data_IF_645921229412
#
_entry.id   IF_645921229412
#
_cell.length_a   1.000
_cell.length_b   1.000
_cell.length_c   1.000
_cell.angle_alpha   90.00
_cell.angle_beta   90.00
_cell.angle_gamma   90.00
#
_symmetry.space_group_name_H-M   'P 1'
#
loop_
_entity.id
_entity.type
_entity.pdbx_description
1 polymer ?
#
# COMPACT_ATOMS: atom_id res chain seq x y z
N UNK A 1 -4.11 10.14 23.66
CA UNK A 1 -4.18 9.85 21.96
C UNK A 1 -2.95 10.10 21.15
N UNK A 2 -2.45 9.85 19.97
CA UNK A 2 -1.87 10.03 19.15
C UNK A 2 -1.71 11.36 18.89
N UNK A 3 -0.51 12.20 19.04
CA UNK A 3 -0.76 13.58 18.28
C UNK A 3 -0.80 13.60 16.92
N UNK A 4 -1.64 14.75 16.40
CA UNK A 4 -1.58 15.29 15.09
C UNK A 4 -0.36 15.16 14.41
N UNK A 5 -0.01 15.04 13.39
CA UNK A 5 0.99 14.91 12.98
C UNK A 5 2.34 13.96 13.27
N UNK A 6 1.58 12.99 13.88
CA UNK A 6 3.07 12.00 14.82
C UNK A 6 3.22 11.47 13.11
N UNK A 7 4.53 11.17 13.27
CA UNK A 7 5.33 9.86 12.38
C UNK A 7 6.23 9.21 13.23
N UNK A 8 6.43 7.80 13.14
CA UNK A 8 7.52 7.42 13.38
C UNK A 8 8.54 6.78 11.99
N UNK A 9 9.58 7.00 11.68
CA UNK A 9 9.79 6.37 10.49
C UNK A 9 10.73 5.46 10.80
N UNK A 10 11.18 4.65 9.93
CA UNK A 10 11.91 3.88 9.80
C UNK A 10 13.50 4.25 9.06
N UNK A 11 14.13 5.22 9.26
CA UNK A 11 15.02 5.65 8.90
C UNK A 11 16.39 4.70 7.54
N UNK A 12 16.17 5.49 6.46
CA UNK A 12 17.01 5.30 5.28
C UNK A 12 18.18 6.01 5.17
N UNK A 13 19.40 5.75 4.33
CA UNK A 13 20.20 6.06 3.91
C UNK A 13 20.89 5.61 2.78
N UNK A 14 21.71 6.97 1.66
CA UNK A 14 22.10 5.99 0.56
C UNK A 14 23.45 5.40 0.90
N UNK A 15 23.75 5.61 2.26
CA UNK A 15 25.48 5.23 2.61
C UNK A 15 26.22 4.16 2.81
N UNK A 16 25.30 3.46 2.56
CA UNK A 16 25.55 1.87 2.54
C UNK A 16 24.49 1.03 2.46
N UNK A 17 24.14 -0.08 1.33
CA UNK A 17 23.17 -0.74 0.67
C UNK A 17 22.53 -1.23 1.41
N UNK A 18 22.89 -1.84 2.51
CA UNK A 18 22.34 -2.14 3.70
C UNK A 18 20.68 -1.21 4.09
N UNK A 19 21.11 0.17 4.19
CA UNK A 19 20.35 1.08 4.46
C UNK A 19 19.56 1.50 3.63
N UNK A 20 19.71 1.05 2.64
CA UNK A 20 18.81 1.53 1.35
C UNK A 20 17.26 1.29 1.69
N UNK A 21 16.45 3.01 1.42
CA UNK A 21 14.97 2.16 0.54
C UNK A 21 14.79 1.46 -0.56
N UNK A 22 14.70 -0.39 -0.46
CA UNK A 22 14.66 -1.06 -1.67
C UNK A 22 13.42 -0.79 -2.99
N UNK A 23 12.27 0.12 -2.06
CA UNK A 23 11.34 -0.04 -3.09
C UNK A 23 12.29 0.88 -3.92
N UNK A 24 12.33 2.33 -3.35
CA UNK A 24 12.97 3.40 -4.37
C UNK A 24 14.53 2.95 -5.22
N UNK A 25 15.37 2.11 -4.61
CA UNK A 25 16.37 1.35 -5.09
C UNK A 25 15.25 0.20 -6.75
N UNK A 26 14.64 -0.21 -6.17
CA UNK A 26 14.10 -1.18 -7.34
C UNK A 26 13.52 -1.04 -7.91
N UNK A 27 12.67 0.18 -7.81
CA UNK A 27 11.33 0.92 -8.44
C UNK A 27 12.22 2.00 -9.58
N UNK A 28 13.24 3.39 -9.30
CA UNK A 28 14.25 4.25 -9.57
C UNK A 28 15.08 3.54 -10.33
N UNK A 29 15.86 2.47 -9.22
CA UNK A 29 17.47 1.92 -9.94
C UNK A 29 17.29 1.32 -10.96
N UNK A 30 17.08 0.41 -10.44
CA UNK A 30 16.92 -1.20 -11.59
C UNK A 30 15.73 -1.18 -12.62
N UNK A 31 14.63 -0.58 -11.99
CA UNK A 31 13.60 -0.89 -12.85
C UNK A 31 12.93 -2.03 -12.91
N UNK A 32 13.22 -2.66 -12.03
CA UNK A 32 12.54 -4.26 -11.82
C UNK A 32 11.12 -4.42 -11.35
N UNK A 33 10.62 -3.07 -10.58
CA UNK A 33 8.83 -3.18 -10.20
C UNK A 33 8.48 -2.24 -10.88
N UNK A 34 6.85 -2.47 -11.38
CA UNK A 34 6.16 -1.34 -12.50
C UNK A 34 4.82 -1.43 -10.97
N UNK A 35 4.12 -0.42 -10.82
CA UNK A 35 2.89 -0.10 -10.16
C UNK A 35 1.79 -0.79 -10.91
N UNK A 36 0.99 -1.71 -10.41
CA UNK A 36 0.30 -2.45 -10.66
C UNK A 36 -0.72 -1.68 -11.63
N UNK A 37 -1.50 -1.90 -12.57
CA UNK A 37 -2.73 -0.96 -12.97
C UNK A 37 -3.74 -0.84 -12.19
N UNK A 38 -4.07 -1.60 -11.46
CA UNK A 38 -4.99 -1.11 -10.37
C UNK A 38 -5.15 0.37 -9.24
N UNK A 39 -3.47 0.56 -9.40
CA UNK A 39 -2.90 1.68 -8.56
C UNK A 39 -2.70 2.64 -8.99
N UNK A 40 -2.55 2.93 -10.25
CA UNK A 40 -2.95 4.04 -11.38
C UNK A 40 -4.34 4.66 -11.51
N UNK A 41 -3.44 6.29 -11.53
CA UNK A 41 -4.78 7.10 -11.83
C UNK A 41 -6.10 6.86 -10.79
N UNK A 42 -5.52 6.72 -9.58
CA UNK A 42 -6.92 6.64 -8.28
C UNK A 42 -7.51 8.12 -8.27
N UNK A 43 -8.56 8.06 -8.21
CA UNK A 43 -9.58 9.23 -8.25
C UNK A 43 -10.04 9.05 -6.79
N UNK A 44 -10.92 9.81 -6.21
CA UNK A 44 -12.43 9.89 -5.76
C UNK A 44 -13.02 11.37 -5.74
N UNK A 45 -14.29 10.93 -6.45
CA UNK A 45 -15.54 11.95 -6.73
C UNK A 45 -14.81 12.58 -7.68
N UNK A 46 -13.72 11.86 -8.90
CA UNK A 46 -13.65 12.48 -9.75
C UNK A 46 -11.93 13.71 -9.80
N UNK A 47 -11.73 13.97 -8.56
CA UNK A 47 -10.68 14.51 -7.93
C UNK A 47 -9.46 13.12 -8.09
N UNK A 48 -8.21 13.56 -8.49
CA UNK A 48 -7.22 12.80 -8.11
C UNK A 48 -6.29 12.84 -7.05
N UNK A 49 -6.02 11.12 -6.67
CA UNK A 49 -5.82 11.15 -5.16
C UNK A 49 -4.38 11.01 -4.56
N UNK A 50 -4.13 12.59 -4.51
CA UNK A 50 -1.97 12.82 -4.49
C UNK A 50 -1.46 11.70 -3.37
N UNK A 51 -1.88 10.70 -3.12
CA UNK A 51 -1.96 9.71 -1.90
C UNK A 51 -1.02 8.72 -2.56
N UNK A 52 -1.60 8.21 -3.84
CA UNK A 52 -1.14 7.11 -4.59
C UNK A 52 -0.58 8.09 -5.89
N UNK A 53 0.52 8.61 -6.48
CA UNK A 53 1.23 9.22 -7.39
C UNK A 53 1.84 8.39 -8.50
N UNK A 54 1.54 8.17 -9.72
CA UNK A 54 2.16 7.03 -10.59
C UNK A 54 2.55 8.12 -11.75
N UNK A 55 4.13 8.07 -12.06
CA UNK A 55 4.27 8.47 -13.45
C UNK A 55 5.45 7.33 -14.39
N UNK A 56 5.22 7.74 -15.75
CA UNK A 56 5.33 6.47 -16.66
C UNK A 56 6.84 7.46 -17.17
N UNK A 57 7.60 6.24 -16.68
CA UNK A 57 9.22 5.68 -17.42
C UNK A 57 9.39 6.07 -18.29
N UNK A 58 8.78 5.96 -19.80
CA UNK A 58 8.74 6.16 -21.00
C UNK A 58 9.78 4.75 -21.53
N UNK A 59 9.15 3.49 -20.48
CA UNK A 59 10.65 2.68 -21.13
C UNK A 59 9.27 1.35 -20.76
N UNK A 60 10.00 -0.18 -21.29
CA UNK A 60 9.72 -1.26 -20.89
C UNK A 60 11.09 -1.43 -20.02
N UNK A 61 10.40 -2.42 -19.07
CA UNK A 61 11.01 -3.44 -18.43
C UNK A 61 12.14 -4.56 -18.46
N UNK A 62 13.17 -5.35 -18.19
CA UNK A 62 14.12 -5.91 -18.55
C UNK A 62 13.56 -7.67 -18.97
N UNK A 63 12.18 -7.59 -19.00
CA UNK A 63 11.21 -8.38 -20.04
C UNK A 63 11.38 -8.16 -21.37
N UNK A 64 11.15 -6.73 -22.06
CA UNK A 64 11.13 -6.14 -22.83
C UNK A 64 9.53 -5.74 -23.75
N UNK A 65 8.51 -6.22 -22.83
CA UNK A 65 7.59 -6.20 -22.67
C UNK A 65 6.58 -5.11 -21.30
N UNK A 66 6.57 -5.17 -20.52
CA UNK A 66 5.83 -4.50 -19.02
C UNK A 66 6.24 -2.87 -19.52
N UNK A 67 5.41 -2.06 -19.06
CA UNK A 67 5.44 -0.25 -19.13
C UNK A 67 5.58 -0.33 -17.71
N UNK A 68 6.77 0.26 -17.44
CA UNK A 68 7.33 0.71 -16.21
C UNK A 68 6.30 2.23 -15.91
N UNK A 69 6.30 1.74 -14.75
CA UNK A 69 5.31 3.18 -13.81
C UNK A 69 5.65 3.34 -12.35
N UNK A 70 6.32 3.99 -12.60
CA UNK A 70 7.13 4.28 -10.91
C UNK A 70 6.14 4.80 -10.01
N UNK A 71 6.06 4.52 -8.82
CA UNK A 71 5.67 5.55 -8.02
C UNK A 71 6.26 6.55 -7.18
N UNK A 72 5.74 7.54 -6.74
CA UNK A 72 6.46 8.64 -6.71
C UNK A 72 6.34 8.91 -5.47
N UNK A 73 5.93 8.17 -4.49
CA UNK A 73 5.73 8.46 -3.02
C UNK A 73 7.64 8.33 -2.34
N UNK A 74 8.18 7.37 -3.15
CA UNK A 74 9.76 7.16 -2.69
C UNK A 74 10.66 7.01 -3.97
N UNK A 75 11.56 8.22 -4.32
CA UNK A 75 11.91 8.26 -5.22
C UNK A 75 13.63 8.09 -5.23
N UNK A 76 14.03 8.53 -3.79
CA UNK A 76 15.33 8.24 -3.61
C UNK A 76 15.86 6.88 -2.73
N UNK A 77 16.86 6.08 -2.49
CA UNK A 77 17.89 5.12 -1.63
C UNK A 77 17.68 5.89 -0.14
N UNK A 78 17.25 7.43 0.25
CA UNK A 78 17.44 7.58 1.05
C UNK A 78 16.28 8.27 2.01
N UNK A 79 15.53 8.04 1.15
CA UNK A 79 13.70 7.81 1.67
C UNK A 79 13.26 7.32 2.59
N UNK A 80 12.98 7.85 3.90
CA UNK A 80 12.44 7.18 4.85
C UNK A 80 11.23 6.32 4.58
N UNK A 81 11.11 5.59 5.36
CA UNK A 81 9.49 5.03 5.56
C UNK A 81 8.74 4.99 6.84
N UNK A 82 7.70 5.31 6.53
CA UNK A 82 6.78 6.08 7.69
C UNK A 82 6.13 3.91 8.70
N UNK A 83 6.78 3.81 9.53
CA UNK A 83 6.35 2.56 10.43
C UNK A 83 5.14 3.10 11.20
N UNK A 84 4.80 3.90 11.62
CA UNK A 84 3.59 4.30 12.39
C UNK A 84 2.99 5.74 12.24
N UNK A 85 1.98 6.25 11.98
CA UNK A 85 1.75 8.18 11.83
C UNK A 85 0.50 7.92 12.72
N UNK A 86 0.29 9.38 13.12
CA UNK A 86 -1.32 9.70 13.38
C UNK A 86 -2.64 8.82 12.42
N UNK A 87 -2.12 8.90 10.99
CA UNK A 87 -3.31 8.94 10.06
C UNK A 87 -3.88 7.39 10.41
N UNK A 88 -2.81 6.29 10.44
CA UNK A 88 -3.13 5.17 10.68
C UNK A 88 -3.52 4.64 12.36
N UNK A 89 -3.36 5.97 13.32
CA UNK A 89 -4.04 5.98 14.66
C UNK A 89 -5.65 6.13 14.32
N UNK A 90 -5.83 7.00 13.37
CA UNK A 90 -7.28 8.12 13.45
C UNK A 90 -7.94 6.54 12.34
N UNK A 91 -7.34 5.80 11.22
CA UNK A 91 -8.38 5.04 11.07
C UNK A 91 -8.27 3.45 11.50
N UNK A 92 -7.67 3.72 12.51
CA UNK A 92 -8.23 2.23 13.30
C UNK A 92 -9.02 3.01 14.40
N UNK A 93 -9.23 4.00 14.69
CA UNK A 93 -10.45 4.55 15.61
C UNK A 93 -11.56 4.48 14.61
N UNK A 94 -11.62 5.07 13.33
CA UNK A 94 -12.51 5.16 12.10
C UNK A 94 -13.43 3.63 11.83
N UNK A 95 -12.09 2.51 12.08
CA UNK A 95 -12.32 1.47 11.66
C UNK A 95 -13.45 0.55 13.04
N UNK A 96 -12.62 1.15 14.63
CA UNK A 96 -13.50 0.21 15.76
C UNK A 96 -14.75 1.28 16.05
N UNK A 97 -14.99 2.39 15.36
CA UNK A 97 -16.16 3.39 15.75
C UNK A 97 -17.34 2.96 15.37
N UNK A 98 -17.03 2.64 13.76
CA UNK A 98 -18.16 2.99 12.19
C UNK A 98 -18.80 4.15 12.54
N UNK A 99 -19.74 4.54 11.59
CA UNK A 99 -20.59 5.32 11.83
C UNK A 99 -20.38 6.62 11.72
N UNK A 100 -20.93 8.13 12.15
CA UNK A 100 -20.56 9.21 11.65
C UNK A 100 -19.30 9.51 12.09
N UNK A 101 -18.56 8.88 13.60
CA UNK A 101 -17.21 9.23 13.78
C UNK A 101 -16.49 8.47 12.41
N UNK A 102 -16.48 7.53 12.07
CA UNK A 102 -15.68 7.08 11.05
C UNK A 102 -15.77 8.13 9.72
N UNK A 103 -16.74 8.42 9.46
CA UNK A 103 -17.06 9.58 8.55
C UNK A 103 -16.53 10.79 8.41
N UNK A 104 -15.99 11.27 9.67
CA UNK A 104 -15.69 12.68 9.85
C UNK A 104 -14.24 12.35 10.23
N UNK A 105 -13.33 11.17 10.58
CA UNK A 105 -12.47 10.73 10.65
C UNK A 105 -11.90 10.66 8.83
N UNK A 106 -12.86 9.94 8.31
CA UNK A 106 -12.63 10.21 6.51
C UNK A 106 -12.40 11.42 5.50
N UNK A 107 -13.04 12.30 6.12
CA UNK A 107 -13.31 13.69 5.91
C UNK A 107 -12.25 14.36 6.28
N UNK A 108 -11.80 14.30 7.54
CA UNK A 108 -10.02 14.90 8.24
C UNK A 108 -9.28 14.49 7.34
N UNK A 109 -9.32 13.36 6.76
CA UNK A 109 -7.89 12.69 5.87
C UNK A 109 -8.35 13.40 4.46
N UNK A 110 -9.17 13.36 3.91
CA UNK A 110 -9.96 13.76 3.22
C UNK A 110 -9.75 15.14 2.67
N UNK A 111 -9.81 16.24 3.53
CA UNK A 111 -9.46 17.36 3.67
C UNK A 111 -7.65 17.69 3.59
N UNK A 112 -7.12 17.38 4.32
CA UNK A 112 -5.85 17.19 3.77
C UNK A 112 -5.49 16.86 2.91
N UNK A 113 -5.72 15.27 2.10
CA UNK A 113 -5.41 15.35 0.51
C UNK A 113 -5.63 16.31 -0.40
N UNK A 114 -7.20 17.14 -0.21
CA UNK A 114 -8.03 18.25 -1.39
C UNK A 114 -8.38 17.31 -2.30
N UNK A 115 -9.61 15.73 -1.09
CA UNK A 115 -10.45 15.32 -1.71
C UNK A 115 -11.75 15.79 -1.55
N UNK A 116 -12.82 15.43 -2.40
CA UNK A 116 -13.72 15.58 -2.22
C UNK A 116 -14.34 15.06 -0.30
N UNK A 117 -15.28 15.91 0.12
CA UNK A 117 -15.95 14.83 1.37
C UNK A 117 -16.97 13.39 0.67
N UNK A 118 -16.56 12.63 1.81
CA UNK A 118 -17.42 11.43 1.91
C UNK A 118 -18.56 11.30 2.49
N UNK A 119 -19.95 10.74 2.28
CA UNK A 119 -21.21 10.95 3.17
C UNK A 119 -21.55 9.55 3.05
N UNK A 120 -22.00 8.92 3.74
CA UNK A 120 -22.66 7.58 3.58
C UNK A 120 -23.22 7.57 5.43
N UNK A 121 -24.19 7.12 5.54
CA UNK A 121 -25.09 6.07 6.71
C UNK A 121 -25.32 4.55 6.42
N UNK A 122 -24.78 4.01 5.75
CA UNK A 122 -24.77 2.47 5.50
C UNK A 122 -23.62 2.00 6.15
N UNK A 123 -23.19 0.88 7.00
CA UNK A 123 -22.10 0.44 7.74
C UNK A 123 -21.56 -0.13 6.59
N UNK A 124 -22.01 -0.84 5.75
CA UNK A 124 -20.90 -1.52 4.62
C UNK A 124 -20.07 -0.58 3.92
N UNK A 125 -20.98 0.44 3.38
CA UNK A 125 -20.28 1.67 2.55
C UNK A 125 -19.53 2.64 3.37
N UNK A 126 -19.46 2.19 4.35
CA UNK A 126 -18.24 3.25 5.14
C UNK A 126 -17.12 2.03 5.17
N UNK A 127 -17.44 0.96 5.91
CA UNK A 127 -16.43 -0.12 5.69
C UNK A 127 -15.30 -0.12 4.89
N UNK A 128 -16.45 -0.21 3.64
CA UNK A 128 -15.64 0.04 2.43
C UNK A 128 -14.80 1.04 2.06
N UNK A 129 -15.43 2.05 2.35
CA UNK A 129 -14.35 3.77 2.06
C UNK A 129 -13.02 3.49 3.25
N UNK A 130 -13.21 2.65 4.12
CA UNK A 130 -12.24 2.70 4.84
C UNK A 130 -10.93 1.52 4.67
N UNK A 131 -11.87 0.94 4.24
CA UNK A 131 -10.41 -0.34 3.00
C UNK A 131 -10.08 0.78 2.28
N UNK A 132 -10.20 1.53 1.57
CA UNK A 132 -9.82 2.11 0.09
C UNK A 132 -9.23 3.06 1.04
N UNK A 133 -9.56 3.95 1.87
CA UNK A 133 -8.33 5.03 2.39
C UNK A 133 -7.36 4.51 3.44
N UNK A 134 -6.93 3.31 3.67
CA UNK A 134 -6.00 2.47 4.14
C UNK A 134 -5.34 1.90 3.32
N UNK A 135 -5.82 1.68 2.01
CA UNK A 135 -5.26 0.90 0.83
C UNK A 135 -4.22 2.49 0.03
N UNK A 136 -4.87 3.32 -0.24
CA UNK A 136 -4.23 5.11 -0.40
C UNK A 136 -3.40 5.21 0.73
N UNK A 137 -3.83 5.66 1.95
CA UNK A 137 -2.74 6.02 2.78
C UNK A 137 -1.52 5.44 2.70
N UNK A 138 -1.60 4.03 3.35
CA UNK A 138 -0.29 3.20 3.03
C UNK A 138 -0.10 2.60 2.12
N UNK A 139 0.10 3.33 1.02
CA UNK A 139 0.57 2.69 -0.38
C UNK A 139 2.10 2.47 -0.21
N UNK A 140 2.86 1.56 -0.58
CA UNK A 140 3.93 1.30 -0.34
C UNK A 140 4.53 1.17 0.74
N UNK A 141 3.62 0.98 1.92
CA UNK A 141 4.32 1.20 3.34
C UNK A 141 3.65 -0.92 4.25
N UNK A 142 3.70 -1.23 3.13
CA UNK A 142 3.50 -2.74 3.39
C UNK A 142 2.34 -3.20 4.43
N UNK A 143 1.31 -2.54 4.47
CA UNK A 143 0.00 -2.65 4.70
C UNK A 143 -1.08 -3.78 4.45
N UNK A 144 -0.85 -3.68 3.35
CA UNK A 144 -1.95 -4.12 2.20
C UNK A 144 -2.23 -5.68 2.13
N UNK A 145 -1.14 -6.59 2.52
CA UNK A 145 -1.65 -7.51 2.39
C UNK A 145 -2.41 -8.56 3.71
N UNK A 146 -1.66 -7.72 4.60
CA UNK A 146 -1.86 -8.09 6.24
C UNK A 146 -3.80 -7.13 6.03
N UNK A 147 -4.28 -6.41 5.19
CA UNK A 147 -5.57 -5.75 5.03
C UNK A 147 -6.36 -6.84 4.30
N UNK A 148 -5.62 -7.25 3.01
CA UNK A 148 -6.29 -8.48 2.26
C UNK A 148 -6.87 -9.67 3.04
N UNK A 149 -6.17 -9.97 3.68
CA UNK A 149 -6.35 -11.47 4.67
C UNK A 149 -7.62 -11.12 5.48
N UNK A 150 -6.87 -9.94 6.32
CA UNK A 150 -8.32 -9.69 7.27
C UNK A 150 -9.62 -9.51 7.27
N UNK A 151 -9.73 -8.50 5.71
CA UNK A 151 -11.06 -7.92 5.21
C UNK A 151 -11.54 -8.85 4.23
N UNK A 152 -10.56 -10.33 3.76
CA UNK A 152 -11.57 -11.15 2.80
C UNK A 152 -11.32 -10.55 1.46
N UNK A 153 -10.05 -9.48 1.07
CA UNK A 153 -10.13 -9.29 0.16
C UNK A 153 -9.21 -10.34 -0.92
N UNK A 154 -10.18 -10.28 -2.19
CA UNK A 154 -9.51 -11.52 -3.25
C UNK A 154 -7.72 -10.47 -3.84
N UNK A 155 -7.07 -12.02 -3.35
CA UNK A 155 -6.24 -12.05 -3.89
C UNK A 155 -6.20 -11.74 -5.86
N UNK A 156 -5.10 -11.94 -6.30
CA UNK A 156 -5.19 -11.55 -8.24
C UNK A 156 -5.14 -13.19 -8.35
N UNK A 157 -5.85 -13.58 -9.31
CA UNK A 157 -6.18 -15.27 -9.84
C UNK A 157 -6.53 -14.78 -11.41
N UNK A 158 -6.15 -16.05 -12.08
CA UNK A 158 -5.90 -15.88 -13.42
C UNK A 158 -4.84 -16.05 -13.87
N UNK A 159 -4.16 -15.09 -14.77
CA UNK A 159 -3.50 -14.76 -15.49
C UNK A 159 -2.58 -13.37 -15.29
N UNK A 160 -1.12 -13.63 -14.90
CA UNK A 160 -0.13 -12.05 -15.12
C UNK A 160 -0.40 -12.01 -16.46
N UNK A 161 0.33 -10.29 -16.30
CA UNK A 161 0.72 -9.86 -17.64
C UNK A 161 1.48 -10.21 -18.75
N UNK A 162 2.20 -11.54 -18.07
CA UNK A 162 3.32 -12.46 -19.17
C UNK A 162 2.56 -13.80 -19.35
N UNK A 163 1.20 -13.90 -19.19
CA UNK A 163 0.49 -15.34 -19.30
C UNK A 163 0.24 -16.36 -18.32
N UNK A 164 1.46 -15.99 -17.15
CA UNK A 164 1.81 -16.79 -16.39
C UNK A 164 0.56 -16.68 -15.29
N UNK A 165 0.50 -18.39 -14.52
CA UNK A 165 -1.05 -18.17 -14.00
C UNK A 165 -0.42 -18.05 -12.18
N UNK A 166 -1.61 -16.94 -12.02
CA UNK A 166 -1.32 -16.74 -9.84
C UNK A 166 -1.27 -17.77 -9.44
N UNK A 167 -0.83 -18.00 -8.39
CA UNK A 167 -0.82 -19.23 -7.36
C UNK A 167 -1.29 -18.93 -6.37
N UNK A 168 -2.19 -19.90 -5.75
CA UNK A 168 -3.20 -19.55 -4.30
C UNK A 168 -2.55 -19.42 -3.23
N UNK A 169 -1.14 -19.50 -3.48
CA UNK A 169 -0.32 -18.78 -1.72
C UNK A 169 -0.81 -17.21 -1.43
N UNK A 170 -0.98 -17.14 -0.20
CA UNK A 170 -1.87 -15.64 -0.06
C UNK A 170 -0.89 -15.53 1.57
N UNK A 171 -0.23 -16.67 1.93
CA UNK A 171 0.46 -16.19 3.42
C UNK A 171 1.81 -16.54 3.09
N UNK A 172 2.99 -16.15 3.93
CA UNK A 172 4.36 -16.47 3.67
C UNK A 172 4.24 -18.37 3.93
N UNK A 173 4.71 -19.32 3.62
CA UNK A 173 5.06 -20.31 3.79
C UNK A 173 6.10 -20.83 5.24
N UNK A 174 6.16 -21.60 5.79
CA UNK A 174 7.09 -21.88 6.94
C UNK A 174 8.32 -21.93 6.07
N UNK A 175 9.43 -21.80 6.83
CA UNK A 175 10.73 -22.03 6.19
C UNK A 175 11.11 -23.09 5.90
N UNK A 176 11.60 -24.03 4.86
CA UNK A 176 11.85 -24.54 4.25
C UNK A 176 12.95 -25.61 5.64
N UNK A 177 13.81 -24.59 6.02
CA UNK A 177 14.65 -25.38 7.16
C UNK A 177 13.99 -25.25 8.88
N UNK A 178 13.20 -24.80 8.55
CA UNK A 178 12.69 -24.68 10.09
C UNK A 178 11.68 -26.16 9.55
N UNK A 179 10.77 -26.41 9.21
CA UNK A 179 9.78 -27.79 8.15
C UNK A 179 11.41 -29.14 8.42
N UNK A 180 11.89 -28.94 7.54
CA UNK A 180 12.87 -30.07 7.79
C UNK A 180 13.45 -30.91 9.25
N UNK A 181 14.27 -29.68 9.88
CA UNK A 181 14.17 -30.08 11.10
C UNK A 181 13.84 -30.17 12.63
N UNK A 182 12.18 -29.34 12.22
CA UNK A 182 11.18 -29.60 13.23
C UNK A 182 10.59 -30.89 12.85
N UNK A 183 10.83 -32.01 14.11
CA UNK A 183 9.89 -33.41 13.70
C UNK A 183 8.54 -33.36 14.30
N UNK A 184 8.73 -31.76 15.14
CA UNK A 184 6.48 -31.55 15.05
C UNK A 184 6.04 -31.01 14.15
N UNK A 185 6.52 -30.72 13.16
CA UNK A 185 6.06 -29.31 11.86
C UNK A 185 5.90 -30.10 10.68
N UNK A 186 5.67 -31.03 10.06
CA UNK A 186 5.73 -31.31 9.03
C UNK A 186 5.96 -30.86 7.23
#
# INVERSE_FOLDING_TARGET
MVPEGFVKYVERSGTAERRWNRIARHTHGDFYYSVDPTFRDLEFGGTPDPRVVTADAGRLGHDGITPIVLPMKYTDVSDPIALATWTEAQLIIAEAGGGQDAVDIINALHSRAGLPSFASSDPAEIRNQIIEERSREFFLEGRRQADMLRYGIPFQTGFNHKGQPYGDTTCFPLPDVERINNPNIG
#
